data_IF_737351314177
#
_entry.id   IF_737351314177
#
_cell.length_a   1.000
_cell.length_b   1.000
_cell.length_c   1.000
_cell.angle_alpha   90.00
_cell.angle_beta   90.00
_cell.angle_gamma   90.00
#
_symmetry.space_group_name_H-M   'P 1'
#
loop_
_entity.id
_entity.type
_entity.pdbx_description
1 polymer ?
#
# COMPACT_ATOMS: atom_id res chain seq x y z
N UNK A 1 27.59 -35.64 35.67
CA UNK A 1 26.25 -35.45 35.48
C UNK A 1 26.16 -34.68 34.04
N UNK A 2 25.84 -34.82 33.01
CA UNK A 2 26.19 -33.59 31.77
C UNK A 2 24.65 -33.06 31.93
N UNK A 3 24.70 -31.58 31.83
CA UNK A 3 23.89 -30.73 31.62
C UNK A 3 23.44 -30.86 29.81
N UNK A 4 21.81 -31.25 29.98
CA UNK A 4 21.88 -30.69 28.43
C UNK A 4 21.56 -29.44 27.92
N UNK A 5 22.23 -29.28 26.91
CA UNK A 5 21.55 -27.57 26.35
C UNK A 5 20.92 -28.08 25.35
N UNK A 6 19.73 -27.53 25.63
CA UNK A 6 18.38 -27.01 24.66
C UNK A 6 19.15 -26.49 23.57
N UNK A 7 19.42 -26.75 22.17
CA UNK A 7 19.21 -25.78 21.06
C UNK A 7 18.35 -25.53 20.29
N UNK A 8 17.30 -24.66 20.83
CA UNK A 8 16.45 -24.25 20.23
C UNK A 8 17.00 -23.65 18.51
N UNK A 9 16.41 -24.70 17.51
CA UNK A 9 16.76 -24.67 16.39
C UNK A 9 16.14 -23.04 16.06
N UNK A 10 16.66 -22.10 15.68
CA UNK A 10 16.12 -20.86 15.07
C UNK A 10 15.89 -21.35 13.73
N UNK A 11 14.54 -21.16 13.15
CA UNK A 11 14.11 -22.11 11.89
C UNK A 11 15.46 -20.54 11.19
N UNK A 12 15.48 -20.89 9.70
CA UNK A 12 16.04 -19.87 9.39
C UNK A 12 15.51 -19.01 8.39
N UNK A 13 16.06 -17.78 8.19
CA UNK A 13 14.81 -16.95 7.12
C UNK A 13 14.82 -17.64 6.26
N UNK A 14 13.48 -17.67 5.31
CA UNK A 14 13.52 -18.11 4.34
C UNK A 14 14.26 -17.50 3.21
N UNK A 15 15.19 -18.33 2.92
CA UNK A 15 15.80 -18.08 1.36
C UNK A 15 14.99 -17.31 0.44
N UNK A 16 15.67 -16.75 -0.41
CA UNK A 16 14.80 -16.12 -1.69
C UNK A 16 13.65 -16.90 -2.03
N UNK A 17 12.54 -16.67 -2.29
CA UNK A 17 11.54 -17.41 -2.26
C UNK A 17 11.10 -18.71 -3.17
N UNK A 18 10.86 -19.93 -1.93
CA UNK A 18 9.91 -21.06 -2.56
C UNK A 18 8.43 -20.75 -3.52
N UNK A 19 8.29 -19.38 -3.36
CA UNK A 19 6.80 -18.87 -3.76
C UNK A 19 6.71 -19.59 -5.14
N UNK A 20 7.74 -19.64 -6.17
CA UNK A 20 7.34 -19.81 -7.45
C UNK A 20 7.17 -21.74 -7.77
N UNK A 21 7.64 -22.17 -6.62
CA UNK A 21 7.65 -23.68 -6.96
C UNK A 21 6.41 -23.85 -6.06
N UNK A 22 5.69 -23.41 -5.46
CA UNK A 22 4.40 -23.99 -4.99
C UNK A 22 3.55 -23.83 -6.10
N UNK A 23 2.58 -24.70 -5.96
CA UNK A 23 1.82 -24.83 -7.05
C UNK A 23 0.30 -24.34 -7.13
N UNK A 24 -0.31 -23.59 -5.96
CA UNK A 24 -0.92 -23.00 -5.70
C UNK A 24 -0.97 -21.58 -6.17
N UNK A 25 0.49 -21.29 -6.12
CA UNK A 25 0.67 -19.90 -6.37
C UNK A 25 1.15 -20.15 -8.40
N UNK A 26 1.77 -21.03 -8.84
CA UNK A 26 1.80 -21.20 -10.05
C UNK A 26 0.64 -21.44 -10.75
N UNK A 27 -0.66 -21.97 -9.91
CA UNK A 27 -2.15 -21.87 -10.37
C UNK A 27 -2.81 -20.31 -10.30
N UNK A 28 -2.26 -19.60 -9.77
CA UNK A 28 -2.72 -18.54 -9.30
C UNK A 28 -2.10 -17.88 -10.83
N UNK A 29 -0.51 -17.33 -11.13
CA UNK A 29 -0.50 -17.09 -11.65
C UNK A 29 -0.19 -17.42 -13.57
N UNK A 30 -0.65 -18.25 -13.70
CA UNK A 30 -1.43 -18.71 -15.08
C UNK A 30 -3.24 -18.34 -15.15
N UNK A 31 -3.47 -18.12 -13.78
CA UNK A 31 -4.67 -17.59 -14.25
C UNK A 31 -4.75 -16.18 -14.28
N UNK A 32 -4.13 -15.34 -13.78
CA UNK A 32 -3.33 -14.18 -13.99
C UNK A 32 -3.34 -13.70 -15.13
N UNK A 33 -1.89 -14.38 -15.85
CA UNK A 33 -1.89 -14.46 -17.04
C UNK A 33 -2.95 -14.44 -18.10
N UNK A 34 -4.13 -15.62 -18.23
CA UNK A 34 -4.83 -16.03 -19.20
C UNK A 34 -5.84 -14.30 -18.76
N UNK A 35 -6.37 -13.76 -17.48
CA UNK A 35 -6.98 -12.70 -17.15
C UNK A 35 -6.67 -11.94 -17.94
N UNK A 36 -5.59 -11.44 -17.42
CA UNK A 36 -5.31 -10.16 -17.86
C UNK A 36 -4.57 -10.14 -18.86
N UNK A 37 -3.82 -10.91 -19.67
CA UNK A 37 -2.74 -10.76 -20.52
C UNK A 37 -1.58 -10.66 -20.15
N UNK A 38 -1.16 -10.46 -19.15
CA UNK A 38 0.59 -10.61 -18.78
C UNK A 38 1.21 -11.69 -18.80
N UNK A 39 2.35 -11.64 -19.93
CA UNK A 39 3.28 -13.09 -19.80
C UNK A 39 3.47 -13.67 -19.01
N UNK A 40 3.36 -14.63 -19.08
CA UNK A 40 3.55 -16.19 -17.38
C UNK A 40 4.68 -16.11 -16.99
N UNK A 41 5.67 -15.54 -18.06
CA UNK A 41 7.01 -15.45 -17.71
C UNK A 41 7.94 -14.10 -16.77
N UNK A 42 7.22 -13.29 -17.48
CA UNK A 42 7.08 -12.07 -16.26
C UNK A 42 6.66 -11.86 -14.72
N UNK A 43 5.86 -12.92 -15.37
CA UNK A 43 5.43 -12.99 -13.96
C UNK A 43 5.60 -13.78 -12.83
N UNK A 44 6.51 -14.89 -13.49
CA UNK A 44 7.15 -16.18 -12.76
C UNK A 44 8.28 -15.66 -12.06
N UNK A 45 9.00 -14.31 -12.95
CA UNK A 45 10.42 -13.95 -12.52
C UNK A 45 9.87 -12.38 -11.56
N UNK A 46 9.13 -11.92 -11.58
CA UNK A 46 9.23 -10.91 -10.52
C UNK A 46 8.53 -11.85 -9.42
N UNK A 47 7.59 -13.02 -9.04
CA UNK A 47 7.36 -13.43 -8.32
C UNK A 47 8.46 -13.84 -7.49
N UNK A 48 9.23 -14.67 -8.33
CA UNK A 48 10.45 -14.88 -7.66
C UNK A 48 11.40 -14.77 -6.85
N UNK A 49 11.27 -13.20 -7.07
CA UNK A 49 12.22 -12.21 -6.16
C UNK A 49 11.38 -11.94 -4.56
N UNK A 50 9.95 -12.24 -5.03
CA UNK A 50 9.23 -11.79 -3.49
C UNK A 50 9.90 -12.76 -2.35
N UNK A 51 9.70 -12.05 -0.98
CA UNK A 51 9.93 -12.69 0.11
C UNK A 51 8.95 -12.90 1.25
N UNK A 52 8.83 -14.02 1.96
CA UNK A 52 8.04 -13.71 2.84
C UNK A 52 8.50 -12.69 4.02
N UNK A 53 7.22 -12.18 4.57
CA UNK A 53 7.12 -10.67 5.16
C UNK A 53 6.62 -10.98 6.39
N UNK A 54 7.20 -11.81 7.49
CA UNK A 54 6.73 -12.05 9.10
C UNK A 54 5.93 -10.36 9.56
N UNK A 55 6.63 -9.39 9.32
CA UNK A 55 5.68 -8.19 10.01
C UNK A 55 4.50 -8.18 9.34
N UNK A 56 4.68 -8.29 7.60
CA UNK A 56 3.43 -7.94 7.32
C UNK A 56 2.19 -9.14 7.71
N UNK A 57 2.50 -10.38 8.11
CA UNK A 57 1.75 -11.23 8.99
C UNK A 57 0.96 -10.91 10.25
N UNK A 58 2.21 -9.99 11.13
CA UNK A 58 2.57 -10.26 12.36
C UNK A 58 0.96 -9.12 12.59
N UNK A 59 1.13 -7.93 11.73
CA UNK A 59 0.71 -6.88 11.88
C UNK A 59 -0.89 -6.61 11.27
N UNK A 60 -1.20 -7.62 10.39
CA UNK A 60 -2.54 -7.58 9.57
C UNK A 60 -3.20 -8.59 11.10
N UNK A 61 -2.46 -9.71 11.55
CA UNK A 61 -3.10 -10.92 13.04
C UNK A 61 -3.82 -10.09 14.16
N UNK A 62 -5.22 -9.57 13.95
CA UNK A 62 -5.57 -8.90 15.19
C UNK A 62 -5.22 -9.56 16.18
N UNK A 63 -4.63 -9.07 17.12
CA UNK A 63 -4.73 -9.22 18.82
C UNK A 63 -5.61 -9.64 19.40
N UNK A 64 -5.36 -10.77 19.97
CA UNK A 64 -6.50 -11.64 20.63
C UNK A 64 -7.44 -10.57 21.80
N UNK A 65 -6.90 -9.84 22.68
CA UNK A 65 -7.78 -9.16 23.50
C UNK A 65 -7.55 -7.24 22.72
N UNK A 66 -7.81 -7.09 21.50
CA UNK A 66 -8.30 -6.06 20.99
C UNK A 66 -9.35 -5.56 21.09
N UNK A 67 -10.40 -6.23 21.23
CA UNK A 67 -11.77 -6.46 21.13
C UNK A 67 -12.03 -6.12 23.01
N UNK A 68 -11.56 -6.31 23.60
CA UNK A 68 -11.79 -6.20 24.94
C UNK A 68 -11.54 -4.56 25.78
N UNK A 69 -10.80 -3.84 25.16
CA UNK A 69 -10.67 -2.68 25.19
C UNK A 69 -11.86 -1.98 24.45
N UNK A 70 -12.85 -2.31 25.07
CA UNK A 70 -14.02 -1.29 24.79
C UNK A 70 -14.48 -0.15 25.28
N UNK A 71 -14.59 0.35 24.60
CA UNK A 71 -15.56 1.62 25.24
C UNK A 71 -15.16 2.12 26.38
N UNK A 72 -13.60 2.65 26.35
CA UNK A 72 -13.34 4.25 26.37
C UNK A 72 -13.49 4.43 24.90
N UNK A 73 -15.06 5.70 25.78
CA UNK A 73 -15.36 6.32 24.29
C UNK A 73 -13.83 6.72 23.38
N UNK A 74 -14.02 6.24 22.39
CA UNK A 74 -12.54 6.57 21.43
C UNK A 74 -12.13 8.20 21.45
N UNK A 75 -11.51 8.54 22.63
CA UNK A 75 -11.37 9.87 22.76
C UNK A 75 -10.85 10.55 21.63
N UNK A 76 -11.69 10.85 21.02
CA UNK A 76 -12.11 12.03 19.73
C UNK A 76 -11.19 13.01 20.06
N UNK A 77 -10.83 13.27 21.37
CA UNK A 77 -10.21 14.76 21.79
C UNK A 77 -8.27 14.21 21.31
N UNK A 78 -8.32 13.02 21.78
CA UNK A 78 -6.59 12.47 22.03
C UNK A 78 -6.60 11.78 20.73
N UNK A 79 -7.42 11.16 19.57
CA UNK A 79 -7.19 11.19 18.11
C UNK A 79 -7.17 12.30 17.43
N UNK A 80 -8.00 13.61 17.79
CA UNK A 80 -7.91 15.03 16.94
C UNK A 80 -6.32 15.35 17.67
N UNK A 81 -6.00 15.30 19.07
CA UNK A 81 -4.62 15.86 19.35
C UNK A 81 -3.63 15.30 18.62
N UNK A 82 -3.86 13.79 17.97
CA UNK A 82 -2.82 13.12 17.51
C UNK A 82 -2.44 13.49 15.76
N UNK A 83 -3.54 13.77 15.59
CA UNK A 83 -3.58 13.89 13.62
C UNK A 83 -3.63 15.23 13.56
N UNK A 84 -4.11 16.13 14.43
CA UNK A 84 -4.08 17.67 14.41
C UNK A 84 -3.53 18.41 15.35
N UNK A 85 -1.93 18.54 15.17
CA UNK A 85 -1.52 18.97 16.06
C UNK A 85 -0.44 20.15 15.42
N UNK A 86 0.41 21.02 15.87
CA UNK A 86 1.03 22.28 15.14
C UNK A 86 2.09 21.77 13.95
N UNK A 87 2.88 20.67 14.05
CA UNK A 87 3.85 19.90 13.72
C UNK A 87 2.82 19.57 11.84
N UNK A 88 1.93 18.90 12.08
CA UNK A 88 1.17 18.66 10.97
C UNK A 88 0.36 19.90 10.20
N UNK A 89 0.25 20.70 11.16
CA UNK A 89 -0.15 21.91 10.53
C UNK A 89 0.70 22.68 9.32
N UNK A 90 2.16 22.94 10.21
CA UNK A 90 3.03 23.50 9.90
C UNK A 90 3.30 22.81 8.45
N UNK A 91 3.28 21.53 8.24
CA UNK A 91 3.67 20.33 7.28
C UNK A 91 2.82 20.39 6.40
N UNK A 92 1.86 20.57 6.74
CA UNK A 92 0.61 20.63 5.70
C UNK A 92 0.71 22.06 5.08
N UNK A 93 1.08 22.99 5.68
CA UNK A 93 0.88 24.00 5.13
C UNK A 93 1.90 24.51 3.80
N UNK A 94 3.09 23.93 4.37
CA UNK A 94 4.37 23.78 3.54
C UNK A 94 4.17 23.14 2.33
N UNK A 95 3.28 21.99 2.80
CA UNK A 95 2.71 21.15 1.08
C UNK A 95 2.17 21.91 0.44
N UNK A 96 1.27 22.54 1.25
CA UNK A 96 0.39 23.27 -0.23
C UNK A 96 0.95 24.29 -0.54
N UNK A 97 1.89 24.80 0.42
CA UNK A 97 3.08 25.91 -0.91
C UNK A 97 4.00 25.52 -2.09
N UNK A 98 4.30 23.92 -1.42
CA UNK A 98 5.19 23.68 -2.32
C UNK A 98 4.47 23.14 -3.72
N UNK A 99 3.86 22.90 -3.42
CA UNK A 99 2.68 22.03 -4.49
C UNK A 99 1.65 23.15 -4.43
N UNK A 100 1.45 24.47 -4.86
CA UNK A 100 0.35 25.10 -5.19
C UNK A 100 -0.04 25.05 -6.39
N UNK A 101 0.31 25.00 -7.79
CA UNK A 101 0.54 24.99 -8.88
C UNK A 101 -0.11 23.90 -9.60
N UNK A 102 -0.17 22.59 -8.58
CA UNK A 102 -0.50 21.61 -8.95
C UNK A 102 -1.93 21.42 -8.66
N UNK A 103 -2.09 21.84 -7.11
CA UNK A 103 -3.22 22.06 -6.17
C UNK A 103 -4.24 22.98 -6.88
N UNK A 104 -3.95 24.29 -7.36
CA UNK A 104 -4.41 25.02 -8.36
C UNK A 104 -5.59 24.28 -9.75
N UNK A 105 -4.37 23.74 -10.14
CA UNK A 105 -4.88 22.71 -11.42
C UNK A 105 -5.63 21.94 -11.09
N UNK A 106 -5.50 20.93 -10.14
CA UNK A 106 -5.94 19.73 -9.56
C UNK A 106 -7.69 20.16 -9.02
N UNK A 107 -7.58 21.46 -8.58
CA UNK A 107 -8.95 21.50 -7.66
C UNK A 107 -10.00 22.29 -8.48
N UNK A 108 -9.62 22.83 -9.57
CA UNK A 108 -10.14 23.59 -11.02
C UNK A 108 -10.33 22.03 -11.60
N UNK A 109 -9.74 21.53 -11.65
CA UNK A 109 -10.33 20.19 -12.72
C UNK A 109 -11.05 19.23 -11.95
N UNK A 110 -11.36 18.97 -10.25
CA UNK A 110 -11.65 18.32 -10.16
C UNK A 110 -12.83 18.48 -8.98
N UNK A 111 -13.20 19.57 -8.42
CA UNK A 111 -14.07 20.63 -8.18
C UNK A 111 -13.77 20.51 -5.99
N UNK A 112 -12.62 19.12 -6.71
CA UNK A 112 -12.04 18.86 -4.70
C UNK A 112 -11.70 19.99 -4.32
N UNK A 113 -11.72 20.77 -2.76
CA UNK A 113 -10.86 21.57 -2.22
C UNK A 113 -9.55 21.09 -2.02
N UNK A 114 -8.40 21.84 -2.67
CA UNK A 114 -7.02 21.75 -2.23
C UNK A 114 -6.68 21.10 -0.31
N UNK A 115 -7.77 21.70 0.06
CA UNK A 115 -7.34 21.67 1.46
C UNK A 115 -8.10 20.13 2.11
N UNK A 116 -8.79 19.86 1.63
CA UNK A 116 -9.81 18.13 1.68
C UNK A 116 -8.05 17.11 1.17
N UNK A 117 -8.22 17.63 0.04
CA UNK A 117 -6.79 16.51 -0.57
C UNK A 117 -5.88 16.63 -0.18
N UNK A 118 -5.37 17.91 0.72
CA UNK A 118 -3.83 18.32 1.66
C UNK A 118 -4.28 17.37 3.08
N UNK A 119 -5.40 17.27 3.29
CA UNK A 119 -6.22 16.65 4.94
C UNK A 119 -5.62 15.17 4.79
N UNK A 120 -6.35 14.47 4.03
CA UNK A 120 -6.46 13.11 3.60
C UNK A 120 -4.65 12.52 3.46
N UNK A 121 -3.73 13.68 2.75
CA UNK A 121 -2.57 12.92 2.44
C UNK A 121 -1.68 13.17 3.64
N UNK A 122 -2.07 14.36 4.91
CA UNK A 122 -1.47 14.52 6.08
C UNK A 122 -2.18 13.64 7.10
N UNK A 123 -3.24 13.08 7.09
CA UNK A 123 -3.46 11.56 7.98
C UNK A 123 -3.11 10.73 7.10
N UNK A 124 -2.83 10.31 6.39
CA UNK A 124 -2.50 8.98 5.27
C UNK A 124 -1.02 8.86 5.45
N UNK A 125 -0.15 10.04 5.03
CA UNK A 125 0.81 9.56 4.90
C UNK A 125 2.26 10.57 5.63
N UNK A 126 1.22 11.53 6.39
CA UNK A 126 2.25 12.77 7.25
C UNK A 126 3.02 13.30 6.27
N UNK A 127 1.94 13.96 5.00
CA UNK A 127 2.64 15.11 3.33
C UNK A 127 3.52 13.92 2.72
N UNK A 128 3.81 12.49 2.84
CA UNK A 128 4.74 11.60 1.91
C UNK A 128 5.99 11.57 3.01
N UNK A 129 5.69 11.60 4.85
CA UNK A 129 6.78 11.62 5.68
C UNK A 129 7.01 9.69 5.84
N UNK A 130 5.71 9.20 6.01
CA UNK A 130 5.52 7.87 6.48
C UNK A 130 4.57 6.54 5.11
N UNK A 131 4.88 6.73 3.98
CA UNK A 131 4.59 6.14 3.40
C UNK A 131 4.74 4.57 3.06
N UNK A 132 5.27 4.11 4.38
CA UNK A 132 5.76 2.74 4.66
C UNK A 132 7.01 2.63 3.77
N UNK A 133 7.28 1.55 4.06
CA UNK A 133 9.21 0.86 3.73
C UNK A 133 8.87 -0.51 3.56
N UNK A 134 7.73 -1.27 4.16
CA UNK A 134 7.81 -2.44 3.13
C UNK A 134 7.83 -2.50 1.62
N UNK A 135 8.20 -3.55 1.18
CA UNK A 135 7.98 -4.39 -0.56
C UNK A 135 6.48 -4.46 -0.50
N UNK A 136 6.01 -4.22 -1.47
CA UNK A 136 4.55 -4.15 -1.34
C UNK A 136 4.35 -5.69 -1.97
N UNK A 137 5.00 -5.91 -2.72
CA UNK A 137 5.12 -7.42 -3.38
C UNK A 137 5.02 -8.62 -1.97
N UNK A 138 6.41 -8.28 -1.64
CA UNK A 138 6.56 -9.12 -0.19
C UNK A 138 4.74 -9.23 0.71
N UNK A 139 4.65 -8.16 0.93
CA UNK A 139 3.35 -8.10 2.12
C UNK A 139 2.35 -8.49 1.60
N UNK A 140 1.88 -8.68 -0.07
CA UNK A 140 0.76 -8.98 -0.62
C UNK A 140 1.30 -10.49 -0.83
N UNK A 141 2.35 -10.98 -0.86
CA UNK A 141 2.75 -12.79 -1.36
C UNK A 141 2.51 -13.15 0.04
N UNK A 142 2.73 -12.67 0.88
CA UNK A 142 2.93 -13.20 1.87
C UNK A 142 0.99 -13.38 2.66
N UNK A 143 0.47 -11.91 2.13
CA UNK A 143 -0.90 -12.08 3.11
C UNK A 143 -1.99 -12.56 1.83
N UNK A 144 -1.14 -13.14 0.52
CA UNK A 144 -2.09 -14.01 -0.32
C UNK A 144 -2.14 -15.35 0.18
N UNK A 145 -1.09 -15.87 0.37
CA UNK A 145 -0.69 -17.22 0.46
C UNK A 145 -0.31 -18.30 1.77
N UNK A 146 0.19 -17.21 2.55
CA UNK A 146 0.33 -17.70 4.40
C UNK A 146 -0.26 -17.30 5.42
N UNK A 147 -0.87 -16.59 5.46
CA UNK A 147 -1.86 -15.44 5.93
C UNK A 147 -3.83 -16.00 5.21
N UNK A 148 -4.53 -16.76 6.36
CA UNK A 148 -5.48 -17.16 5.89
C UNK A 148 -7.07 -16.82 5.60
N UNK A 149 -6.44 -16.17 6.63
CA UNK A 149 -7.80 -14.94 7.34
C UNK A 149 -8.59 -14.29 6.00
N UNK A 150 -7.91 -13.86 5.61
CA UNK A 150 -8.17 -12.72 3.79
C UNK A 150 -7.27 -13.01 2.82
N UNK A 151 -6.83 -14.15 2.64
CA UNK A 151 -6.11 -14.72 1.66
C UNK A 151 -7.10 -14.09 0.02
N UNK A 152 -8.36 -14.39 0.27
CA UNK A 152 -9.18 -13.99 -1.52
C UNK A 152 -8.65 -12.68 -1.16
N UNK A 153 -8.89 -11.59 -0.44
CA UNK A 153 -8.89 -10.08 -0.53
C UNK A 153 -7.62 -9.75 -1.27
N UNK A 154 -6.35 -10.58 -0.65
CA UNK A 154 -5.23 -9.93 -0.74
C UNK A 154 -4.69 -10.57 -2.35
N UNK A 155 -4.74 -11.75 -2.65
CA UNK A 155 -5.40 -12.14 -3.68
C UNK A 155 -5.55 -11.53 -5.23
N UNK A 156 -6.96 -10.85 -4.71
CA UNK A 156 -7.26 -9.23 -5.75
C UNK A 156 -6.52 -8.43 -5.76
N UNK A 157 -6.28 -8.48 -4.77
CA UNK A 157 -5.07 -6.75 -4.45
C UNK A 157 -3.89 -7.21 -5.08
N UNK A 158 -3.24 -8.37 -4.73
CA UNK A 158 -2.08 -8.92 -5.31
C UNK A 158 -2.13 -8.98 -7.57
N UNK A 159 -3.51 -8.87 -7.63
CA UNK A 159 -3.76 -9.35 -8.93
C UNK A 159 -3.58 -7.87 -9.54
N UNK A 160 -4.29 -6.66 -9.11
CA UNK A 160 -4.48 -5.58 -9.39
C UNK A 160 -2.80 -4.79 -9.36
N UNK A 161 -2.41 -5.06 -8.54
CA UNK A 161 -0.71 -4.59 -8.05
C UNK A 161 0.37 -5.19 -9.07
N UNK A 162 0.63 -6.69 -9.84
CA UNK A 162 0.87 -6.87 -10.49
C UNK A 162 0.69 -6.66 -11.95
N UNK A 163 -0.88 -6.43 -12.39
CA UNK A 163 -1.66 -5.73 -13.77
C UNK A 163 -0.90 -4.16 -13.77
N UNK A 164 -1.04 -3.26 -12.56
CA UNK A 164 -0.06 -1.99 -12.44
C UNK A 164 0.91 -1.92 -12.59
N UNK A 165 1.86 -2.78 -12.05
CA UNK A 165 3.11 -2.72 -12.19
C UNK A 165 3.56 -3.31 -13.66
N UNK A 166 2.93 -4.28 -14.39
CA UNK A 166 3.09 -4.75 -16.10
C UNK A 166 2.75 -2.85 -16.30
N UNK A 167 1.46 -2.58 -16.22
CA UNK A 167 1.29 -1.51 -17.43
C UNK A 167 2.17 -0.31 -16.96
N UNK A 168 2.58 -0.21 -15.97
CA UNK A 168 3.71 1.15 -15.39
C UNK A 168 5.13 0.35 -16.00
N UNK A 169 5.00 -0.25 -16.53
CA UNK A 169 6.53 -1.03 -16.86
C UNK A 169 7.61 -0.74 -15.74
N UNK A 170 6.63 -1.14 -14.45
CA UNK A 170 8.01 -0.81 -13.28
C UNK A 170 8.07 -2.32 -12.67
N UNK A 171 9.06 -2.94 -11.63
CA UNK A 171 9.44 -3.98 -11.34
C UNK A 171 8.80 -3.74 -10.03
N UNK A 172 8.21 -4.30 -9.85
CA UNK A 172 7.04 -4.78 -8.44
C UNK A 172 7.93 -4.80 -7.08
N UNK A 173 8.93 -5.23 -7.25
CA UNK A 173 10.57 -4.89 -6.23
C UNK A 173 10.98 -3.66 -5.91
N UNK A 174 10.27 -3.05 -6.66
CA UNK A 174 11.04 -1.53 -6.77
C UNK A 174 9.83 -0.68 -5.56
N UNK A 175 8.54 -0.92 -5.40
CA UNK A 175 7.25 -0.24 -4.65
C UNK A 175 7.63 -0.47 -3.55
N UNK A 176 7.78 -0.09 -2.90
CA UNK A 176 7.15 0.57 -1.29
C UNK A 176 5.87 0.80 -0.45
N UNK A 177 5.49 0.82 0.38
CA UNK A 177 4.11 0.88 1.00
C UNK A 177 4.39 0.31 2.32
N UNK A 178 3.03 0.08 2.98
CA UNK A 178 2.25 0.03 4.16
C UNK A 178 2.62 -1.65 4.09
N UNK A 179 2.67 -2.20 5.32
CA UNK A 179 2.60 -3.93 5.84
C UNK A 179 1.52 -4.60 5.32
N UNK A 180 0.66 -3.81 4.40
CA UNK A 180 -0.81 -4.51 3.93
C UNK A 180 -1.23 -3.67 2.63
N UNK A 181 0.31 -3.85 2.23
CA UNK A 181 0.45 -3.23 0.65
C UNK A 181 -0.75 -1.45 0.20
N UNK A 182 -0.82 -0.91 1.25
CA UNK A 182 -1.14 0.39 0.45
C UNK A 182 0.06 1.57 -0.29
N UNK A 183 -0.16 2.38 -0.69
CA UNK A 183 0.64 2.75 -1.48
C UNK A 183 0.38 4.24 -1.59
N UNK A 184 1.90 5.06 -1.48
CA UNK A 184 1.79 6.41 -1.80
C UNK A 184 1.06 7.56 -0.89
N UNK A 185 1.06 8.77 -1.45
CA UNK A 185 0.39 9.89 -0.60
C UNK A 185 -0.63 9.19 -0.13
N UNK A 186 -1.36 9.24 -0.98
CA UNK A 186 -3.04 8.39 -0.54
C UNK A 186 -3.11 7.10 0.43
N UNK A 187 -1.83 5.83 0.78
CA UNK A 187 -2.22 5.02 0.72
C UNK A 187 -3.11 4.30 0.30
N UNK A 188 -3.22 4.44 -1.06
CA UNK A 188 -4.25 3.73 -2.19
C UNK A 188 -3.91 1.87 -2.18
N UNK A 189 -4.91 0.97 -1.77
CA UNK A 189 -4.50 -0.52 -1.89
C UNK A 189 -4.87 -0.39 -3.39
N UNK A 190 -3.96 -1.54 -4.18
CA UNK A 190 -3.98 -1.65 -5.65
C UNK A 190 -4.78 -1.46 -6.34
N UNK A 191 -6.28 -2.33 -5.75
CA UNK A 191 -7.63 -2.04 -6.39
C UNK A 191 -8.07 -0.55 -6.65
N UNK A 192 -7.93 0.25 -5.65
CA UNK A 192 -8.01 1.40 -5.67
C UNK A 192 -7.66 1.86 -6.39
N UNK A 193 -6.09 1.96 -6.27
CA UNK A 193 -4.94 2.94 -7.69
C UNK A 193 -5.13 2.62 -8.44
N UNK A 194 -5.99 1.25 -8.88
CA UNK A 194 -6.45 0.81 -10.57
C UNK A 194 -7.60 1.68 -10.80
N UNK A 195 -8.68 1.48 -9.79
CA UNK A 195 -9.94 2.41 -10.51
C UNK A 195 -9.49 4.38 -10.30
N UNK A 196 -8.49 4.28 -9.10
CA UNK A 196 -8.81 6.10 -9.10
C UNK A 196 -7.54 6.80 -9.65
N UNK A 197 -6.52 5.71 -9.62
CA UNK A 197 -5.31 6.52 -9.74
C UNK A 197 -5.00 7.60 -11.09
N UNK A 198 -4.64 8.41 -11.01
CA UNK A 198 -4.37 9.63 -11.76
C UNK A 198 -2.59 10.10 -12.36
N UNK A 199 -2.29 10.24 -13.52
CA UNK A 199 -1.04 11.21 -13.74
C UNK A 199 -1.25 12.20 -13.65
N UNK A 200 -0.65 12.74 -12.63
CA UNK A 200 -1.06 14.48 -12.37
C UNK A 200 0.09 15.04 -12.85
N UNK A 201 1.26 14.76 -13.38
CA UNK A 201 2.02 15.56 -13.86
C UNK A 201 2.18 15.40 -15.88
N UNK A 202 1.34 14.67 -16.35
CA UNK A 202 1.18 14.43 -17.68
C UNK A 202 2.43 13.47 -18.59
N UNK A 203 3.29 12.85 -17.30
CA UNK A 203 4.36 12.15 -18.26
C UNK A 203 4.02 11.11 -18.78
N UNK A 204 2.70 10.42 -18.64
CA UNK A 204 2.03 8.94 -19.30
C UNK A 204 2.21 8.21 -18.22
N UNK A 205 2.73 8.46 -16.85
CA UNK A 205 2.74 7.34 -16.23
C UNK A 205 2.31 7.34 -14.92
N UNK A 206 1.47 6.37 -13.73
CA UNK A 206 1.21 6.78 -12.25
C UNK A 206 2.16 6.80 -11.20
N UNK A 207 2.73 7.71 -10.57
CA UNK A 207 3.56 7.04 -9.42
C UNK A 207 3.53 7.74 -8.70
N UNK A 208 2.35 6.93 -7.49
CA UNK A 208 1.77 7.59 -6.73
C UNK A 208 2.60 7.59 -5.13
N UNK A 209 3.98 7.31 -5.49
CA UNK A 209 5.14 6.93 -4.29
C UNK A 209 6.30 8.10 -4.49
N UNK A 210 6.75 8.47 -5.91
CA UNK A 210 7.21 9.44 -5.96
C UNK A 210 6.68 10.85 -6.66
N UNK A 211 6.00 11.01 -7.11
CA UNK A 211 5.40 11.96 -7.79
C UNK A 211 4.27 12.70 -6.84
N UNK A 212 4.35 13.70 -6.37
CA UNK A 212 3.15 14.16 -5.87
C UNK A 212 2.30 14.58 -6.52
N UNK A 213 2.30 14.98 -7.89
CA UNK A 213 1.51 15.11 -8.17
C UNK A 213 0.40 13.80 -8.98
N UNK A 214 0.92 13.22 -9.15
CA UNK A 214 -0.02 11.86 -8.95
C UNK A 214 -0.61 11.77 -7.64
N UNK A 215 0.29 11.56 -6.69
CA UNK A 215 -0.57 11.25 -5.35
C UNK A 215 -1.75 12.56 -5.06
N UNK A 216 -1.73 13.61 -5.57
CA UNK A 216 -2.81 15.03 -5.40
C UNK A 216 -3.50 14.26 -6.42
N UNK A 217 -3.65 14.17 -7.38
CA UNK A 217 -4.68 14.03 -8.36
C UNK A 217 -5.11 12.91 -8.38
N UNK A 218 -4.44 11.58 -7.91
CA UNK A 218 -5.29 10.49 -7.40
C UNK A 218 -6.12 10.78 -6.12
N UNK A 219 -6.04 11.34 -4.88
CA UNK A 219 -6.62 11.42 -4.17
C UNK A 219 -8.08 12.71 -4.63
N UNK A 220 -7.45 13.31 -5.36
CA UNK A 220 -8.42 14.37 -5.75
C UNK A 220 -9.56 14.01 -6.68
N UNK A 221 -9.31 12.79 -7.54
CA UNK A 221 -10.18 11.96 -8.34
C UNK A 221 -10.82 10.78 -7.37
N UNK A 222 -9.81 9.88 -6.47
CA UNK A 222 -11.27 9.42 -5.40
C UNK A 222 -12.10 10.18 -4.94
N UNK A 223 -11.98 11.22 -4.29
CA UNK A 223 -13.00 12.22 -3.09
C UNK A 223 -13.82 12.47 -4.15
N UNK A 224 -13.56 13.02 -5.50
CA UNK A 224 -14.51 13.55 -6.62
C UNK A 224 -15.47 12.40 -6.99
N UNK A 225 -14.84 11.26 -7.16
CA UNK A 225 -15.45 9.87 -7.73
C UNK A 225 -16.59 9.65 -6.74
N UNK A 226 -16.45 9.75 -5.26
CA UNK A 226 -17.22 9.52 -4.25
C UNK A 226 -17.93 10.84 -4.13
N UNK A 227 -18.40 11.72 -4.63
CA UNK A 227 -19.11 12.64 -4.44
C UNK A 227 -19.34 14.04 -3.41
N UNK A 228 -17.51 13.97 -3.26
CA UNK A 228 -16.97 15.25 -2.51
C UNK A 228 -17.04 16.13 -3.48
N UNK A 229 -17.90 17.06 -3.04
CA UNK A 229 -18.10 18.27 -3.85
C UNK A 229 -17.86 19.64 -2.71
#
# INVERSE_FOLDING_TARGET
>A
MPTKSAAESVKGSPAASDYVERTDVQEYLKDISNKQGIPLEWLMNEVALARYSPLSERYTTPRPNADKKTTAEKNFLLYERNIVNAERIERGAAFLRDHQEVFARIEEESGVSRYAVAAIIGVESIYGRNMGRFRVLDALMTLSFDYTRRAKYYRSELTDFLDFCWKQQISPVSVTGSFAGAMGLGQFMPASLRAYGKDGDGDGHIDVVNSPADGIASVANYLAVHGWV
#
